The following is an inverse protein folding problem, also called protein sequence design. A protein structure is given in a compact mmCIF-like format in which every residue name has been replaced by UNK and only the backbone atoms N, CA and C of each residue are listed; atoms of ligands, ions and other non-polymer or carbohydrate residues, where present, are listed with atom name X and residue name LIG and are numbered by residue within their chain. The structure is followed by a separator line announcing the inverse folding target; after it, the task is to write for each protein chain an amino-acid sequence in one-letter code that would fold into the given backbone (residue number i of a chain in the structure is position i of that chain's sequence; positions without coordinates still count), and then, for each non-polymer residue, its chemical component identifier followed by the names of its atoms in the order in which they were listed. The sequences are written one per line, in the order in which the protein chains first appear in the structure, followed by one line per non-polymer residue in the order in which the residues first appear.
data_IF_002274809190
#
_entry.id   IF_002274809190
#
_cell.length_a   1.000
_cell.length_b   1.000
_cell.length_c   1.000
_cell.angle_alpha   90.00
_cell.angle_beta   90.00
_cell.angle_gamma   90.00
#
_symmetry.space_group_name_H-M   'P 1'
#
loop_
_entity.id
_entity.type
_entity.pdbx_description
1 polymer ?
#
# COMPACT_ATOMS: atom_id res chain seq x y z
N UNK A 1 -11.76 -12.49 -1.04
CA UNK A 1 -11.11 -11.49 -2.24
C UNK A 1 -11.74 -10.19 -1.93
N UNK A 2 -9.78 -9.08 -1.83
CA UNK A 2 -10.39 -7.59 -1.67
C UNK A 2 -10.03 -7.40 -3.31
N UNK A 3 -11.32 -6.20 -3.26
CA UNK A 3 -10.88 -5.24 -4.15
C UNK A 3 -11.00 -3.87 -3.97
N UNK A 4 -10.17 -3.25 -4.58
CA UNK A 4 -10.13 -1.52 -4.07
C UNK A 4 -11.52 -0.97 -4.52
N UNK A 5 -11.60 -0.20 -3.54
CA UNK A 5 -12.97 1.01 -4.13
C UNK A 5 -12.85 2.46 -4.63
N UNK A 6 -11.02 2.65 -4.42
CA UNK A 6 -10.63 3.59 -4.75
C UNK A 6 -9.17 3.54 -6.07
N UNK A 7 -9.34 4.37 -6.67
CA UNK A 7 -7.77 4.48 -7.30
C UNK A 7 -6.38 5.04 -6.07
N UNK A 8 -5.51 4.19 -5.81
CA UNK A 8 -4.42 4.61 -5.12
C UNK A 8 -3.78 5.19 -6.49
N UNK A 9 -2.69 5.88 -5.06
CA UNK A 9 -1.06 5.68 -5.59
C UNK A 9 -0.18 5.69 -4.68
N UNK A 10 0.91 5.43 -5.67
CA UNK A 10 2.50 4.99 -5.15
C UNK A 10 3.68 6.01 -5.55
N UNK A 11 4.22 6.71 -4.63
CA UNK A 11 5.52 7.03 -5.18
C UNK A 11 6.64 6.43 -5.80
N UNK A 12 7.43 6.59 -6.66
CA UNK A 12 8.37 6.11 -7.52
C UNK A 12 9.15 7.06 -8.35
N UNK A 13 10.00 6.00 -9.32
CA UNK A 13 10.71 6.73 -10.20
C UNK A 13 9.69 6.24 -11.60
N UNK A 14 10.91 6.93 -12.74
CA UNK A 14 10.61 6.90 -13.90
C UNK A 14 10.01 4.73 -14.46
N UNK A 15 10.53 4.52 -13.83
CA UNK A 15 10.56 2.86 -14.16
C UNK A 15 9.65 1.95 -13.59
N UNK A 16 9.01 2.46 -12.43
CA UNK A 16 8.05 1.78 -11.58
C UNK A 16 7.63 2.89 -10.10
N UNK A 17 6.63 2.15 -9.43
CA UNK A 17 6.70 2.28 -8.36
C UNK A 17 8.09 2.24 -6.94
N UNK A 18 7.75 3.01 -6.11
CA UNK A 18 9.05 2.85 -4.77
C UNK A 18 9.56 1.62 -5.01
N UNK A 19 11.02 1.03 -5.09
CA UNK A 19 11.13 -0.03 -3.71
C UNK A 19 10.90 -0.14 -2.88
N UNK A 20 10.30 -1.49 -2.40
CA UNK A 20 9.85 -1.35 -1.31
C UNK A 20 11.22 -1.75 0.29
N UNK A 21 11.32 -1.00 0.79
CA UNK A 21 12.55 -0.98 1.74
C UNK A 21 12.19 -2.04 2.77
N UNK A 22 13.45 -3.19 3.43
CA UNK A 22 13.01 -3.81 4.81
C UNK A 22 12.79 -3.33 5.65
N UNK A 23 13.51 -1.90 5.91
CA UNK A 23 12.81 -0.90 7.14
C UNK A 23 11.32 -1.16 7.15
N UNK A 24 10.43 -0.81 6.01
CA UNK A 24 8.84 -0.39 5.95
C UNK A 24 8.33 -1.91 6.53
N UNK A 25 8.75 -3.24 6.63
CA UNK A 25 7.96 -4.04 6.77
C UNK A 25 8.79 -5.22 7.66
N UNK A 26 9.70 -4.51 8.92
CA UNK A 26 9.91 -5.31 9.70
C UNK A 26 10.56 -6.95 10.20
N UNK A 27 10.14 -7.47 10.61
CA UNK A 27 11.05 -8.78 10.61
C UNK A 27 10.77 -9.56 9.28
N UNK A 28 11.40 -10.22 8.99
CA UNK A 28 10.90 -11.02 7.60
C UNK A 28 10.82 -12.39 8.59
N UNK A 29 9.78 -13.42 8.55
CA UNK A 29 8.92 -13.35 7.72
C UNK A 29 7.76 -11.99 8.50
N UNK A 30 7.04 -11.21 7.56
CA UNK A 30 5.81 -10.11 7.60
C UNK A 30 4.64 -11.02 8.10
N UNK A 31 3.79 -10.36 8.64
CA UNK A 31 2.13 -10.74 8.90
C UNK A 31 1.62 -11.89 9.46
N UNK A 32 0.79 -12.63 9.56
CA UNK A 32 -0.60 -11.71 8.99
C UNK A 32 -0.83 -10.71 9.76
N UNK A 33 -1.39 -9.24 9.23
CA UNK A 33 -1.83 -8.15 9.44
C UNK A 33 -3.68 -8.65 9.65
N UNK A 34 -4.24 -8.11 10.62
CA UNK A 34 -6.21 -8.03 10.39
C UNK A 34 -6.39 -7.02 11.29
N UNK A 35 -5.89 -5.56 10.83
CA UNK A 35 -6.30 -4.40 11.07
C UNK A 35 -8.22 -4.38 11.42
N UNK A 36 -9.01 -4.03 12.45
CA UNK A 36 -9.98 -3.80 12.42
C UNK A 36 -10.38 -2.14 12.59
N UNK A 37 -9.27 -1.60 13.24
CA UNK A 37 -9.04 0.27 13.43
C UNK A 37 -8.53 0.40 12.54
N UNK A 38 -8.73 1.99 11.98
CA UNK A 38 -7.90 2.80 11.55
C UNK A 38 -6.59 3.33 12.36
N UNK A 39 -6.87 2.69 13.38
CA UNK A 39 -5.75 3.48 14.25
C UNK A 39 -4.47 2.07 14.43
N UNK A 40 -4.88 0.97 14.13
CA UNK A 40 -4.52 -0.20 14.21
C UNK A 40 -2.93 0.30 13.45
N UNK A 41 -1.32 -0.35 13.80
CA UNK A 41 -0.58 -0.83 13.57
C UNK A 41 -0.09 -1.73 12.58
N UNK A 42 -0.31 -1.62 11.50
CA UNK A 42 0.26 -2.66 10.64
C UNK A 42 1.10 -2.08 9.51
N UNK A 43 2.57 -2.77 9.42
CA UNK A 43 3.49 -2.92 8.70
C UNK A 43 3.13 -3.29 7.09
N UNK A 44 3.73 -2.52 6.52
CA UNK A 44 3.13 -2.58 4.88
C UNK A 44 3.88 -1.22 3.85
N UNK A 45 2.76 -1.11 2.81
CA UNK A 45 3.82 -0.09 2.10
C UNK A 45 2.36 1.09 1.49
N UNK A 46 2.88 1.96 2.16
CA UNK A 46 2.03 3.25 1.97
C UNK A 46 1.80 3.62 0.16
N UNK A 47 0.47 3.81 0.54
CA UNK A 47 -0.53 4.02 -1.37
C UNK A 47 -1.67 5.32 -0.53
N UNK A 48 -1.68 5.90 -1.65
CA UNK A 48 -2.35 7.51 -0.95
C UNK A 48 -3.82 7.54 -2.18
N UNK A 49 -4.59 7.94 -1.48
CA UNK A 49 -5.89 8.04 -2.64
C UNK A 49 -5.97 9.68 -3.20
N UNK A 50 -5.25 10.88 -2.40
CA UNK A 50 -4.93 11.93 -2.47
C UNK A 50 -3.22 12.36 -2.33
N UNK A 51 -2.47 11.77 -3.82
CA UNK A 51 -1.26 12.07 -3.60
C UNK A 51 -0.55 13.38 -3.28
N UNK A 52 -1.37 14.55 -3.98
CA UNK A 52 -0.96 16.00 -3.91
C UNK A 52 -1.02 16.27 -1.95
N UNK A 53 -1.63 15.59 -1.65
CA UNK A 53 -1.80 16.09 -0.05
C UNK A 53 -0.96 15.14 0.73
N UNK A 54 -0.29 14.38 0.32
CA UNK A 54 0.86 13.30 0.64
C UNK A 54 2.10 14.57 1.31
N UNK A 55 2.45 15.23 0.55
CA UNK A 55 3.71 16.15 0.66
C UNK A 55 4.88 15.37 0.32
N UNK A 56 4.44 14.29 -0.15
CA UNK A 56 6.08 13.48 -0.91
C UNK A 56 6.06 13.88 -2.28
N UNK A 57 7.16 13.87 -3.09
CA UNK A 57 7.85 14.45 -4.46
C UNK A 57 7.87 13.03 -5.12
N UNK A 58 8.10 12.64 -6.62
CA UNK A 58 8.52 12.30 -7.26
C UNK A 58 7.90 11.63 -8.13
N UNK A 59 7.97 10.84 -9.20
CA UNK A 59 6.97 10.16 -10.42
C UNK A 59 5.67 9.38 -9.24
N UNK A 60 4.84 9.45 -9.63
CA UNK A 60 3.42 8.78 -9.30
C UNK A 60 2.86 7.52 -9.92
N UNK A 61 2.44 6.60 -9.58
CA UNK A 61 1.64 5.14 -10.39
C UNK A 61 0.66 5.29 -9.45
N UNK A 62 -0.31 4.98 -10.10
CA UNK A 62 -1.60 4.76 -10.18
C UNK A 62 -2.01 2.58 -9.87
N UNK A 63 -2.58 2.74 -9.46
CA UNK A 63 -3.17 1.43 -9.14
C UNK A 63 -4.83 1.71 -9.15
N UNK A 64 -5.40 1.15 -10.26
CA UNK A 64 -7.09 1.69 -10.57
C UNK A 64 -8.00 1.09 -9.59
N UNK A 65 -8.70 1.62 -9.28
CA UNK A 65 -9.86 1.80 -8.73
C UNK A 65 -10.82 -0.03 -9.37
N UNK A 66 -11.14 -1.10 -8.79
CA UNK A 66 -11.78 -2.31 -9.05
C UNK A 66 -10.56 -3.25 -8.81
N UNK A 67 -9.49 -2.89 -8.76
CA UNK A 67 -8.21 -4.06 -8.97
C UNK A 67 -8.60 -4.43 -7.89
N UNK A 68 -8.41 -6.08 -8.38
CA UNK A 68 -8.49 -7.31 -7.43
C UNK A 68 -7.24 -7.59 -6.80
N UNK A 69 -6.99 -7.67 -5.61
CA UNK A 69 -5.72 -7.60 -4.78
C UNK A 69 -5.53 -9.25 -5.16
N UNK A 70 -4.50 -9.42 -5.05
CA UNK A 70 -3.71 -10.91 -5.15
C UNK A 70 -4.22 -11.92 -3.52
N UNK A 71 -3.94 -13.12 -3.57
CA UNK A 71 -4.51 -13.41 -2.17
C UNK A 71 -3.47 -13.10 -1.18
N UNK A 72 -3.19 -13.25 -0.42
CA UNK A 72 -2.20 -12.24 0.80
C UNK A 72 -1.85 -11.19 0.74
N UNK A 73 -2.51 -10.28 -0.01
CA UNK A 73 -2.88 -8.57 -0.07
C UNK A 73 -3.89 -8.11 0.66
N UNK A 74 -4.21 -6.76 1.40
CA UNK A 74 -5.23 -6.73 1.90
C UNK A 74 -4.70 -5.21 1.42
N UNK A 75 -5.82 -3.84 2.08
CA UNK A 75 -5.30 -2.58 1.85
C UNK A 75 -6.04 -2.18 3.38
N UNK A 76 -5.53 -1.61 3.96
CA UNK A 76 -5.72 -0.90 5.11
C UNK A 76 -5.77 0.98 5.15
N UNK A 77 -7.10 1.32 5.60
CA UNK A 77 -7.18 2.75 5.36
C UNK A 77 -6.64 3.26 7.05
N UNK A 78 -5.78 4.17 6.83
CA UNK A 78 -5.16 4.70 8.58
C UNK A 78 -4.73 6.29 8.28
N UNK A 79 -5.17 6.63 7.18
CA UNK A 79 -5.69 8.23 7.08
C UNK A 79 -6.15 8.79 7.87
N UNK A 80 -6.09 9.94 7.86
CA UNK A 80 -6.64 10.81 9.13
C UNK A 80 -8.17 10.88 8.59
N UNK A 81 -8.92 10.95 7.67
CA UNK A 81 -10.09 10.74 6.81
C UNK A 81 -10.68 9.66 7.42
N UNK A 82 -10.19 8.18 7.28
CA UNK A 82 -10.34 7.28 8.34
C UNK A 82 -10.76 7.39 9.60
N UNK A 83 -9.99 7.94 10.36
CA UNK A 83 -10.09 7.98 12.00
C UNK A 83 -8.59 7.30 11.91
N UNK A 84 -7.16 7.19 11.30
CA UNK A 84 -6.33 7.01 11.58
C UNK A 84 -5.43 7.96 11.68
N UNK A 85 -4.07 7.61 12.63
CA UNK A 85 -2.86 8.94 12.34
C UNK A 85 -2.50 9.51 11.18
N UNK A 86 -2.57 8.41 10.43
CA UNK A 86 -1.86 9.23 9.02
C UNK A 86 -2.55 10.04 8.18
N UNK A 87 -1.66 10.88 6.86
CA UNK A 87 -2.23 12.04 6.22
C UNK A 87 -3.16 11.54 5.84
N UNK A 88 -4.10 12.77 5.35
CA UNK A 88 -5.11 12.97 4.46
C UNK A 88 -5.18 11.63 2.98
N UNK A 89 -6.01 10.62 2.92
CA UNK A 89 -5.91 9.48 2.50
C UNK A 89 -4.83 8.85 2.50
N UNK A 90 -3.81 8.72 3.42
CA UNK A 90 -2.96 7.20 3.17
C UNK A 90 -4.10 6.18 3.16
N UNK A 91 -3.17 4.96 3.52
CA UNK A 91 -3.61 3.48 2.85
C UNK A 91 -2.34 3.06 3.27
N UNK A 92 -2.50 1.76 3.56
CA UNK A 92 -1.50 0.35 3.41
C UNK A 92 -1.72 -0.76 2.99
N UNK A 93 -0.91 -1.13 2.16
CA UNK A 93 -1.26 -2.36 1.32
C UNK A 93 -0.21 -3.10 2.13
N UNK A 94 -0.78 -4.40 3.03
CA UNK A 94 -0.29 -5.50 3.41
C UNK A 94 -0.46 -6.61 3.55
N UNK A 95 0.64 -7.27 4.28
CA UNK A 95 0.44 -9.04 4.12
C UNK A 95 -0.75 -9.59 5.06
N UNK A 96 -1.53 -10.01 4.31
CA UNK A 96 -3.29 -11.17 5.39
C UNK A 96 -2.47 -12.41 5.48
N UNK A 97 -1.78 -12.57 5.94
CA UNK A 97 -0.71 -13.96 5.37
C UNK A 97 0.60 -13.85 5.98
N UNK A 98 1.05 -14.83 6.59
CA UNK A 98 2.61 -14.81 6.92
C UNK A 98 3.35 -15.09 5.87
N UNK A 99 4.06 -14.09 5.44
CA UNK A 99 5.09 -14.24 4.15
C UNK A 99 6.71 -13.86 3.93
N UNK A 100 7.45 -14.03 3.17
CA UNK A 100 8.22 -13.50 3.22
C UNK A 100 8.31 -12.07 2.89
N UNK A 101 9.60 -10.94 2.85
CA UNK A 101 9.33 -10.21 2.16
C UNK A 101 9.48 -10.24 0.90
N UNK A 102 10.08 -11.13 0.05
CA UNK A 102 10.33 -11.21 -1.47
C UNK A 102 9.50 -11.75 -1.63
N UNK A 103 8.38 -12.16 -1.19
CA UNK A 103 6.93 -12.84 -1.55
C UNK A 103 5.92 -11.47 -1.28
N UNK A 104 5.93 -11.05 -0.31
CA UNK A 104 5.19 -9.34 -0.11
C UNK A 104 5.82 -8.77 -1.43
N UNK A 105 7.11 -8.17 -1.50
CA UNK A 105 7.54 -7.05 -2.38
C UNK A 105 6.87 -7.79 -4.35
N UNK A 106 7.31 -8.97 -4.66
CA UNK A 106 6.63 -9.92 -5.83
C UNK A 106 5.23 -9.22 -6.23
N UNK A 107 4.41 -9.22 -5.16
CA UNK A 107 2.69 -9.93 -5.18
C UNK A 107 2.50 -7.69 -4.91
N UNK A 108 2.94 -7.18 -4.48
CA UNK A 108 2.89 -5.46 -4.57
C UNK A 108 2.86 -4.97 -5.89
N UNK A 109 4.74 -5.51 -6.52
CA UNK A 109 4.92 -4.99 -7.40
C UNK A 109 4.07 -5.24 -8.36
N UNK A 110 4.10 -6.92 -8.64
CA UNK A 110 2.75 -7.59 -9.90
C UNK A 110 1.75 -6.56 -9.90
N UNK A 111 0.93 -6.26 -9.16
CA UNK A 111 -0.07 -5.38 -9.54
C UNK A 111 -0.11 -4.28 -10.52
N UNK A 112 -0.83 -4.17 -11.19
CA UNK A 112 -1.24 -3.09 -12.60
C UNK A 112 -0.87 -1.89 -12.41
N UNK A 113 -0.01 -1.48 -11.63
CA UNK A 113 0.54 0.04 -11.72
C UNK A 113 0.69 0.62 -13.36
N UNK A 114 -0.52 1.73 -13.54
CA UNK A 114 -0.41 2.43 -14.22
C UNK A 114 0.55 3.77 -13.95
N UNK A 115 1.06 4.38 -14.82
CA UNK A 115 2.12 5.25 -14.73
C UNK A 115 1.23 6.87 -14.74
N UNK A 116 1.23 7.16 -13.67
CA UNK A 116 1.01 8.86 -13.63
C UNK A 116 0.96 10.01 -14.33
N UNK A 117 1.33 11.10 -13.70
CA UNK A 117 1.39 12.78 -14.15
C UNK A 117 2.58 12.69 -13.08
#
# INVERSE_FOLDING_TARGET
MVVTNHVFWRFGNASGPGRIRPSDLGEDPIGPFRPENPQDIVLGVSVFRWPELSGLTGKRWRLPAGTVLPEGLGIHADGSDAGGQGPLGHALLFPTECMSHAKFCALVQGLPWERGW
#
